data_IF_864476646453
#
_entry.id   IF_864476646453
#
_cell.length_a   1.000
_cell.length_b   1.000
_cell.length_c   1.000
_cell.angle_alpha   90.00
_cell.angle_beta   90.00
_cell.angle_gamma   90.00
#
_symmetry.space_group_name_H-M   'P 1'
#
loop_
_entity.id
_entity.type
_entity.pdbx_description
1 polymer ?
#
# COMPACT_ATOMS: atom_id res chain seq x y z
N UNK A 1 3.14 -0.08 -29.86
CA UNK A 1 3.30 -0.88 -28.67
C UNK A 1 1.93 -0.90 -27.60
N UNK A 2 1.28 -1.71 -27.66
CA UNK A 2 0.19 -1.31 -26.81
C UNK A 2 0.81 -1.82 -25.18
N UNK A 3 1.57 -0.71 -24.60
CA UNK A 3 1.78 -0.61 -23.03
C UNK A 3 1.02 -0.93 -21.99
N UNK A 4 -0.72 -0.74 -21.89
CA UNK A 4 -1.51 -1.11 -21.10
C UNK A 4 -2.24 -2.74 -21.32
N UNK A 5 -2.06 -3.00 -20.11
CA UNK A 5 -2.33 -4.88 -19.84
C UNK A 5 -3.68 -4.89 -19.09
N UNK A 6 -3.96 -3.88 -18.97
CA UNK A 6 -5.46 -4.17 -18.29
C UNK A 6 -5.65 -3.37 -17.35
N UNK A 7 -6.79 -3.32 -16.55
CA UNK A 7 -7.20 -2.40 -15.48
C UNK A 7 -6.91 -3.59 -14.10
N UNK A 8 -6.71 -3.03 -12.90
CA UNK A 8 -5.84 -2.94 -11.80
C UNK A 8 -6.29 -2.73 -10.91
N UNK A 9 -6.75 -3.11 -9.62
CA UNK A 9 -7.35 -2.74 -8.50
C UNK A 9 -6.29 -3.03 -7.25
N UNK A 10 -6.69 -2.08 -5.93
CA UNK A 10 -6.02 -1.80 -5.04
C UNK A 10 -7.04 -2.53 -4.04
N UNK A 11 -6.09 -3.63 -3.57
CA UNK A 11 -7.15 -4.13 -2.35
C UNK A 11 -7.28 -3.95 -0.84
N UNK A 12 -6.48 -3.18 -0.16
CA UNK A 12 -6.83 -2.31 0.68
C UNK A 12 -7.62 -1.93 0.62
N UNK A 13 -8.87 -0.75 -0.36
CA UNK A 13 -9.95 -0.68 -0.06
C UNK A 13 -11.09 -1.53 0.03
N UNK A 14 -11.37 -2.87 -0.30
CA UNK A 14 -12.04 -3.79 0.01
C UNK A 14 -11.73 -4.64 1.11
N UNK A 15 -10.58 -4.94 1.77
CA UNK A 15 -9.89 -6.11 2.59
C UNK A 15 -10.76 -5.75 3.62
N UNK A 16 -11.71 -6.87 4.48
CA UNK A 16 -12.13 -6.51 5.51
C UNK A 16 -12.21 -8.21 6.54
N UNK A 17 -12.92 -8.16 7.94
CA UNK A 17 -13.18 -8.99 8.10
C UNK A 17 -14.40 -10.03 7.62
N UNK A 18 -15.10 -9.43 7.01
CA UNK A 18 -16.37 -10.80 6.03
C UNK A 18 -16.42 -10.94 4.75
N UNK A 19 -16.99 -12.08 4.51
CA UNK A 19 -16.96 -12.35 2.58
C UNK A 19 -17.76 -11.55 1.63
N UNK A 20 -16.69 -11.53 0.90
CA UNK A 20 -16.17 -12.02 0.27
C UNK A 20 -14.86 -11.19 0.33
N UNK A 21 -14.59 -10.49 1.14
CA UNK A 21 -13.27 -9.46 1.64
C UNK A 21 -12.38 -10.08 2.03
N UNK A 22 -12.39 -10.62 3.06
CA UNK A 22 -11.71 -11.44 4.04
C UNK A 22 -10.71 -12.64 3.51
N UNK A 23 -10.57 -13.15 2.92
CA UNK A 23 -9.29 -13.80 2.35
C UNK A 23 -8.96 -13.51 0.62
N UNK A 24 -7.26 -13.70 0.55
CA UNK A 24 -6.91 -13.45 -1.01
C UNK A 24 -8.12 -14.19 -1.88
N UNK A 25 -8.22 -15.39 -1.68
CA UNK A 25 -8.88 -16.12 -2.36
C UNK A 25 -9.69 -15.79 -3.07
N UNK A 26 -10.94 -15.10 -1.82
CA UNK A 26 -12.02 -14.46 -2.21
C UNK A 26 -12.69 -13.11 -2.89
N UNK A 27 -11.37 -12.47 -2.71
CA UNK A 27 -10.62 -11.13 -3.02
C UNK A 27 -9.83 -11.45 -4.75
N UNK A 28 -9.22 -12.40 -5.24
CA UNK A 28 -8.95 -12.70 -6.32
C UNK A 28 -9.86 -13.05 -6.77
N UNK A 29 -11.15 -14.14 -6.52
CA UNK A 29 -11.94 -14.34 -7.72
C UNK A 29 -12.70 -13.35 -7.64
N UNK A 30 -13.30 -12.49 -6.60
CA UNK A 30 -14.07 -11.21 -7.02
C UNK A 30 -13.66 -10.23 -7.71
N UNK A 31 -12.30 -10.29 -7.58
CA UNK A 31 -11.71 -8.93 -8.81
C UNK A 31 -11.65 -9.65 -10.12
N UNK A 32 -11.48 -11.29 -9.98
CA UNK A 32 -11.54 -11.88 -11.60
C UNK A 32 -12.73 -11.44 -12.25
N UNK A 33 -13.85 -12.03 -11.58
CA UNK A 33 -15.14 -11.87 -11.93
C UNK A 33 -15.56 -10.32 -12.51
N UNK A 34 -15.04 -9.28 -11.56
CA UNK A 34 -15.23 -7.62 -12.30
C UNK A 34 -14.30 -7.40 -13.69
N UNK A 35 -13.56 -9.03 -14.04
CA UNK A 35 -12.76 -8.37 -15.48
C UNK A 35 -11.23 -7.60 -14.79
N UNK A 36 -11.11 -7.56 -13.86
CA UNK A 36 -9.52 -6.71 -13.62
C UNK A 36 -8.34 -8.43 -14.24
N UNK A 37 -7.15 -7.98 -14.15
CA UNK A 37 -6.21 -8.47 -14.56
C UNK A 37 -5.00 -8.38 -13.84
N UNK A 38 -5.41 -7.21 -12.89
CA UNK A 38 -3.84 -7.27 -11.75
C UNK A 38 -4.63 -6.45 -10.40
N UNK A 39 -3.81 -7.09 -9.28
CA UNK A 39 -4.01 -7.10 -8.11
C UNK A 39 -2.99 -5.97 -7.45
N UNK A 40 -2.90 -4.76 -6.53
CA UNK A 40 -2.00 -4.27 -5.99
C UNK A 40 -2.70 -4.93 -4.53
N UNK A 41 -1.27 -5.43 -3.59
CA UNK A 41 -1.36 -6.15 -2.48
C UNK A 41 -0.78 -5.10 -1.53
N UNK A 42 -2.23 -4.82 -0.43
CA UNK A 42 -1.61 -3.90 0.56
C UNK A 42 -0.47 -4.57 1.50
N UNK A 43 0.51 -4.50 2.43
CA UNK A 43 1.46 -4.93 3.23
C UNK A 43 1.48 -5.14 4.14
N UNK A 44 0.47 -4.37 5.12
CA UNK A 44 -0.13 -3.94 6.32
C UNK A 44 -0.88 -5.51 6.60
N UNK A 45 -1.88 -5.75 5.64
CA UNK A 45 -2.51 -6.60 5.67
C UNK A 45 -2.28 -8.31 6.15
N UNK A 46 -1.88 -8.64 7.13
CA UNK A 46 -0.97 -9.84 6.75
C UNK A 46 -1.77 -11.23 6.38
N UNK A 47 -3.30 -11.10 6.30
CA UNK A 47 -4.66 -11.79 5.57
C UNK A 47 -3.58 -11.86 4.11
N UNK A 48 -3.38 -10.81 3.88
CA UNK A 48 -3.08 -10.88 2.18
C UNK A 48 -1.97 -11.16 1.95
N UNK A 49 -0.62 -10.93 2.70
CA UNK A 49 0.35 -11.53 2.41
C UNK A 49 1.35 -11.27 3.75
N UNK A 50 2.24 -12.05 4.01
CA UNK A 50 3.28 -11.92 5.02
C UNK A 50 4.45 -11.71 4.72
N UNK A 51 5.20 -10.78 5.14
CA UNK A 51 6.17 -9.95 4.74
C UNK A 51 7.29 -10.26 5.08
N UNK A 52 7.30 -10.61 7.01
CA UNK A 52 8.54 -11.46 7.42
C UNK A 52 8.99 -12.61 6.72
N UNK A 53 7.47 -13.75 6.17
CA UNK A 53 7.83 -15.35 5.20
C UNK A 53 8.57 -14.44 3.77
N UNK A 54 7.55 -13.74 3.77
CA UNK A 54 8.11 -13.12 2.26
C UNK A 54 9.04 -12.77 2.09
N UNK A 55 10.13 -12.61 2.31
CA UNK A 55 11.54 -11.50 2.80
C UNK A 55 12.68 -13.25 3.14
N UNK A 56 11.77 -14.19 3.51
CA UNK A 56 12.98 -15.14 3.41
C UNK A 56 12.64 -16.48 3.47
N UNK A 57 11.54 -16.79 2.10
CA UNK A 57 10.87 -17.57 1.39
C UNK A 57 10.58 -17.42 0.16
N UNK A 58 11.48 -18.04 -0.86
CA UNK A 58 11.29 -17.89 -2.39
C UNK A 58 9.80 -18.57 -2.72
N UNK A 59 9.96 -20.03 -1.99
CA UNK A 59 8.73 -20.78 -2.42
C UNK A 59 7.29 -19.68 -1.76
N UNK A 60 7.30 -19.33 -0.78
CA UNK A 60 6.17 -18.62 -0.20
C UNK A 60 5.72 -17.49 -1.41
N UNK A 61 7.01 -16.85 -1.99
CA UNK A 61 6.33 -15.96 -2.62
C UNK A 61 5.52 -16.43 -4.00
N UNK A 62 6.16 -17.24 -4.65
CA UNK A 62 5.84 -18.78 -6.10
C UNK A 62 4.36 -19.14 -5.50
N UNK A 63 4.27 -19.40 -4.89
CA UNK A 63 3.12 -20.07 -4.15
C UNK A 63 1.85 -19.06 -4.25
N UNK A 64 2.02 -17.69 -3.21
CA UNK A 64 1.42 -16.18 -3.46
C UNK A 64 1.41 -16.35 -4.98
N UNK A 65 2.05 -16.20 -5.48
CA UNK A 65 2.14 -15.83 -7.25
C UNK A 65 1.17 -16.75 -8.11
N UNK A 66 1.41 -17.93 -7.95
CA UNK A 66 0.75 -19.11 -8.47
C UNK A 66 -0.52 -19.12 -8.29
N UNK A 67 -1.05 -18.54 -6.99
CA UNK A 67 -2.48 -18.64 -6.75
C UNK A 67 -2.99 -17.35 -7.47
N UNK A 68 -2.41 -16.26 -7.36
CA UNK A 68 -2.87 -15.35 -8.06
C UNK A 68 -3.61 -15.68 -9.65
N UNK A 69 -2.65 -15.95 -9.90
CA UNK A 69 -2.38 -16.62 -11.19
C UNK A 69 -3.16 -17.58 -11.94
N UNK A 70 -3.71 -17.97 -10.79
CA UNK A 70 -4.83 -19.34 -11.11
C UNK A 70 -6.07 -18.63 -11.03
N UNK A 71 -6.27 -17.35 -11.00
CA UNK A 71 -7.55 -16.69 -11.17
C UNK A 71 -7.34 -15.77 -12.17
N UNK A 72 -6.63 -16.35 -12.91
CA UNK A 72 -6.21 -14.88 -14.80
C UNK A 72 -5.40 -13.77 -14.15
N UNK A 73 -5.31 -12.94 -12.78
CA UNK A 73 -4.80 -11.99 -12.04
C UNK A 73 -3.33 -12.13 -11.96
N UNK A 74 -2.33 -10.81 -11.82
CA UNK A 74 -1.12 -10.67 -11.97
C UNK A 74 -0.71 -9.65 -10.80
N UNK A 75 -0.17 -10.27 -10.06
CA UNK A 75 0.18 -9.35 -8.39
C UNK A 75 1.16 -8.06 -9.51
N UNK A 76 0.88 -6.90 -9.60
CA UNK A 76 1.55 -5.57 -9.78
C UNK A 76 2.19 -4.57 -8.82
N UNK A 77 2.03 -5.01 -7.46
CA UNK A 77 2.93 -4.03 -7.15
C UNK A 77 2.53 -4.57 -5.71
N UNK A 78 3.11 -4.66 -4.76
CA UNK A 78 3.09 -4.28 -3.38
C UNK A 78 2.98 -2.97 -2.67
N UNK A 79 1.96 -2.46 -1.84
CA UNK A 79 2.16 -1.16 -1.44
C UNK A 79 3.07 -1.20 0.35
N UNK A 80 3.26 0.02 0.39
CA UNK A 80 3.59 0.28 1.76
C UNK A 80 2.86 1.42 2.52
N UNK A 81 2.12 2.29 1.81
CA UNK A 81 1.41 3.36 1.79
C UNK A 81 1.60 3.85 3.59
N UNK A 82 1.32 2.14 4.64
CA UNK A 82 1.02 3.01 5.83
C UNK A 82 1.92 2.99 6.59
N UNK A 83 3.11 2.40 6.62
CA UNK A 83 4.40 2.06 6.50
C UNK A 83 5.23 2.95 6.23
N UNK A 84 4.99 3.11 4.79
CA UNK A 84 6.07 4.65 4.53
C UNK A 84 5.73 6.18 5.04
N UNK A 85 4.50 5.77 5.50
CA UNK A 85 4.44 7.20 5.86
C UNK A 85 5.02 7.53 7.15
N UNK A 86 5.21 6.58 7.81
CA UNK A 86 5.96 6.51 9.25
C UNK A 86 7.36 6.80 9.16
N UNK A 87 8.12 6.89 7.97
CA UNK A 87 9.44 7.07 7.66
C UNK A 87 9.55 8.28 7.87
N UNK A 88 9.04 8.97 7.80
CA UNK A 88 9.45 11.10 7.93
C UNK A 88 8.33 11.15 8.25
N UNK A 89 7.95 11.49 9.77
CA UNK A 89 6.69 12.03 10.53
C UNK A 89 7.05 13.52 11.48
N UNK A 90 7.06 14.70 10.87
CA UNK A 90 6.57 15.93 11.70
C UNK A 90 6.64 15.27 13.16
N UNK A 91 7.06 15.80 14.23
CA UNK A 91 6.72 15.76 15.82
C UNK A 91 5.50 16.43 15.78
N UNK A 92 4.85 17.49 14.83
CA UNK A 92 3.76 18.12 14.77
C UNK A 92 2.65 17.10 14.96
N UNK A 93 2.88 15.89 13.99
CA UNK A 93 1.82 14.76 13.77
C UNK A 93 2.22 13.52 14.30
N UNK A 94 3.23 13.43 15.71
CA UNK A 94 3.54 12.47 15.86
C UNK A 94 1.97 11.40 16.39
N UNK A 95 1.36 11.86 17.23
CA UNK A 95 0.15 11.12 18.21
C UNK A 95 -0.85 10.81 16.70
N UNK A 96 -1.21 12.31 15.61
CA UNK A 96 -2.08 11.20 14.16
C UNK A 96 -1.44 10.14 13.87
N UNK A 97 0.08 10.16 13.56
CA UNK A 97 0.83 8.97 12.46
C UNK A 97 0.64 7.55 13.42
N UNK A 98 0.62 7.79 14.63
CA UNK A 98 0.67 6.21 16.16
C UNK A 98 -0.45 5.69 15.86
N UNK A 99 -1.28 6.12 14.93
CA UNK A 99 -2.13 4.91 15.23
C UNK A 99 -2.06 4.20 13.89
N UNK A 100 -1.07 4.25 13.26
CA UNK A 100 -0.49 3.24 12.20
C UNK A 100 0.61 2.37 12.84
N UNK A 101 0.97 2.77 13.68
CA UNK A 101 2.33 1.76 14.18
C UNK A 101 1.97 0.68 14.88
N UNK A 102 2.26 -0.19 14.81
CA UNK A 102 2.37 -1.72 15.54
C UNK A 102 2.16 -0.93 16.84
N UNK A 103 1.55 -2.39 17.86
CA UNK A 103 1.46 -1.42 19.62
C UNK A 103 2.80 -1.29 20.13
N UNK A 104 3.88 -2.24 19.49
CA UNK A 104 4.64 -2.64 20.30
C UNK A 104 6.25 -1.03 20.07
N UNK A 105 5.20 -0.40 19.26
CA UNK A 105 6.23 1.18 19.52
C UNK A 105 5.62 2.33 19.07
N UNK A 106 4.34 2.03 19.53
CA UNK A 106 3.32 3.11 19.87
C UNK A 106 3.83 4.25 20.81
N UNK A 107 3.79 5.47 20.93
CA UNK A 107 3.73 6.43 21.90
C UNK A 107 5.34 6.46 21.76
N UNK A 108 6.34 5.86 20.62
CA UNK A 108 7.73 6.45 20.68
C UNK A 108 8.42 6.17 19.19
N UNK A 109 8.37 8.06 19.21
CA UNK A 109 8.65 8.50 17.52
C UNK A 109 9.81 7.80 16.73
N UNK A 110 10.65 7.54 17.55
CA UNK A 110 12.07 7.28 17.25
C UNK A 110 11.89 5.50 16.64
N UNK A 111 11.46 4.71 17.54
CA UNK A 111 11.28 2.98 17.17
C UNK A 111 10.42 3.18 16.27
N UNK A 112 9.20 3.98 16.14
CA UNK A 112 8.18 3.64 15.09
C UNK A 112 9.11 3.62 13.73
N UNK A 113 9.98 5.15 13.59
CA UNK A 113 10.56 5.22 12.55
C UNK A 113 11.76 4.62 11.95
N UNK A 114 12.71 3.39 12.74
CA UNK A 114 13.46 2.55 13.16
C UNK A 114 12.61 1.31 12.36
N UNK A 115 11.50 1.20 13.13
CA UNK A 115 10.38 0.10 12.47
C UNK A 115 10.01 0.51 10.87
N UNK A 116 9.55 1.40 10.50
CA UNK A 116 8.66 1.80 9.58
C UNK A 116 9.60 1.78 8.20
N UNK A 117 11.34 2.26 8.77
CA UNK A 117 12.28 1.81 7.74
C UNK A 117 12.73 0.81 7.52
N UNK A 118 12.66 -0.30 8.32
CA UNK A 118 12.90 -1.53 8.37
C UNK A 118 11.92 -2.34 7.19
N UNK A 119 10.39 -2.14 8.02
CA UNK A 119 9.30 -2.89 7.19
C UNK A 119 9.56 -2.29 5.54
N UNK A 120 9.89 -1.22 5.56
CA UNK A 120 10.21 -0.83 4.06
C UNK A 120 11.26 -1.74 3.06
N UNK A 121 12.42 -1.94 3.33
CA UNK A 121 13.44 -2.24 3.11
C UNK A 121 13.06 -4.04 2.63
N UNK A 122 12.02 -4.80 4.23
CA UNK A 122 12.08 -5.98 3.93
C UNK A 122 10.68 -6.11 2.77
N UNK A 123 9.77 -5.35 2.65
CA UNK A 123 8.66 -5.30 1.53
C UNK A 123 9.30 -4.91 0.30
N UNK A 124 10.39 -4.12 -0.15
CA UNK A 124 11.05 -3.68 -0.96
C UNK A 124 11.91 -5.22 -1.84
N UNK A 125 12.52 -5.98 -0.73
CA UNK A 125 13.07 -7.18 -0.58
C UNK A 125 12.15 -8.08 -1.28
N UNK A 126 10.83 -8.41 -0.70
CA UNK A 126 9.94 -9.31 -0.75
C UNK A 126 9.14 -9.01 -2.71
N UNK A 127 9.01 -7.62 -2.89
CA UNK A 127 8.70 -7.52 -4.35
C UNK A 127 9.55 -7.69 -5.04
N UNK A 128 11.12 -7.64 -4.64
CA UNK A 128 12.28 -8.52 -5.64
C UNK A 128 11.80 -9.87 -5.51
N UNK A 129 11.57 -10.25 -4.88
CA UNK A 129 11.19 -12.02 -4.84
C UNK A 129 9.97 -12.33 -5.63
N UNK A 130 9.07 -11.62 -5.74
CA UNK A 130 7.97 -11.65 -6.15
C UNK A 130 7.84 -11.30 -7.97
N UNK A 131 9.17 -10.83 -8.28
CA UNK A 131 9.69 -10.32 -9.63
C UNK A 131 8.99 -8.77 -9.92
N UNK A 132 8.44 -7.95 -9.04
CA UNK A 132 7.74 -6.70 -8.92
C UNK A 132 9.00 -5.62 -9.70
N UNK A 133 8.66 -4.92 -10.69
CA UNK A 133 9.42 -4.01 -10.76
C UNK A 133 8.95 -2.89 -10.08
N UNK A 134 7.90 -2.48 -9.71
CA UNK A 134 7.43 -1.16 -8.44
C UNK A 134 6.82 -1.33 -7.23
N UNK A 135 6.69 -0.59 -6.54
CA UNK A 135 6.34 -0.58 -5.09
C UNK A 135 5.76 0.71 -4.93
N UNK A 136 4.29 0.76 -4.32
CA UNK A 136 3.60 1.81 -4.07
C UNK A 136 3.87 2.37 -2.40
N UNK A 137 4.25 3.91 -2.46
CA UNK A 137 4.38 3.89 -1.36
C UNK A 137 4.57 5.23 -1.08
N UNK A 138 4.00 5.96 0.33
CA UNK A 138 4.14 7.47 0.47
C UNK A 138 5.02 7.24 1.44
N UNK A 139 6.60 8.52 1.15
CA UNK A 139 7.29 8.69 1.87
C UNK A 139 7.53 9.39 3.57
N UNK A 140 6.37 9.79 4.04
CA UNK A 140 6.00 10.63 5.01
C UNK A 140 6.48 12.01 4.14
N UNK A 141 7.17 13.02 5.62
CA UNK A 141 7.29 14.56 4.85
C UNK A 141 7.64 15.17 6.32
N UNK A 142 8.29 15.51 6.41
CA UNK A 142 9.09 16.39 7.46
C UNK A 142 8.86 18.05 7.15
N UNK A 143 8.45 18.62 6.54
CA UNK A 143 7.66 19.98 6.16
C UNK A 143 5.98 19.93 4.80
N UNK A 144 5.74 18.77 5.53
CA UNK A 144 4.29 18.95 4.70
C UNK A 144 2.90 20.09 5.55
N UNK A 145 3.74 19.76 7.01
CA UNK A 145 2.80 21.44 7.83
C UNK A 145 3.32 22.73 7.39
N UNK A 146 4.30 23.04 6.24
CA UNK A 146 4.20 24.39 5.84
C UNK A 146 3.83 24.51 4.49
N UNK A 147 3.59 23.72 3.73
CA UNK A 147 2.58 23.74 2.61
C UNK A 147 1.22 24.83 2.56
N UNK A 148 1.52 25.83 2.30
CA UNK A 148 0.28 26.98 2.27
C UNK A 148 -0.49 26.33 0.56
N UNK A 149 -1.84 26.02 0.59
CA UNK A 149 -2.33 26.02 -0.39
C UNK A 149 -3.24 26.94 -0.82
N UNK A 150 -2.42 27.92 -1.54
CA UNK A 150 -2.96 28.92 -2.40
C UNK A 150 -4.28 28.68 -3.08
N UNK A 151 -5.90 28.86 -2.18
CA UNK A 151 -6.82 28.74 -2.59
C UNK A 151 -6.76 29.93 -3.74
N UNK A 152 -7.18 29.44 -5.43
CA UNK A 152 -7.08 30.82 -6.10
C UNK A 152 -8.48 30.77 -5.91
N UNK A 153 -8.74 31.89 -5.49
CA UNK A 153 -10.19 32.72 -5.63
C UNK A 153 -10.29 33.32 -7.00
N UNK A 154 -10.89 32.43 -7.60
CA UNK A 154 -11.60 33.02 -9.56
C UNK A 154 -12.36 33.94 -8.85
N UNK A 155 -11.91 35.29 -8.91
CA UNK A 155 -13.04 35.82 -8.80
C UNK A 155 -13.71 36.20 -9.94
N UNK A 156 -14.91 35.86 -10.53
CA UNK A 156 -15.80 35.88 -11.40
C UNK A 156 -15.96 37.78 -11.28
N UNK A 157 -15.43 38.28 -12.01
CA UNK A 157 -16.12 39.44 -12.07
C UNK A 157 -17.38 39.62 -13.14
N UNK A 158 -18.78 38.86 -12.88
CA UNK A 158 -19.87 39.39 -13.36
C UNK A 158 -19.83 40.68 -14.21
N UNK A 159 -20.23 40.61 -15.59
CA UNK A 159 -20.30 41.76 -16.26
C UNK A 159 -21.99 42.47 -15.52
N UNK A 160 -21.52 43.28 -15.29
CA UNK A 160 -22.11 44.70 -14.14
C UNK A 160 -22.58 46.06 -15.56
N UNK A 161 -23.98 45.83 -16.30
CA UNK A 161 -24.43 46.57 -17.02
C UNK A 161 -23.86 47.62 -18.52
#
# INVERSE_FOLDING_TARGET
MKTIKGPAIFLAQFAGSEAPFNTLDNLCKWAADLGYKGIQIPTWETGLIDIEIAVESQTYCDDLKGKVNSYGLEITELSTHLQGQLVAVNPAYDTLFDGFAPDAVKGNPKARTEWAIDFVKKSGTASGRLGLKSHASFSGALLWHTMYLATASARFSGNGL
#
